data_IF_452738143122
#
_entry.id   IF_452738143122
#
_cell.length_a   1.000
_cell.length_b   1.000
_cell.length_c   1.000
_cell.angle_alpha   90.00
_cell.angle_beta   90.00
_cell.angle_gamma   90.00
#
_symmetry.space_group_name_H-M   'P 1'
#
loop_
_entity.id
_entity.type
_entity.pdbx_description
1 polymer ?
#
# COMPACT_ATOMS: atom_id res chain seq x y z
N UNK A 1 -6.72 4.60 8.46
CA UNK A 1 -7.36 4.17 7.20
C UNK A 1 -8.47 3.27 6.96
N UNK A 2 -9.70 3.11 6.18
CA UNK A 2 -10.34 2.72 5.95
C UNK A 2 -10.25 1.99 5.19
N UNK A 3 -10.65 0.46 5.23
CA UNK A 3 -10.33 -0.41 3.61
C UNK A 3 -10.70 -0.01 2.31
N UNK A 4 -11.46 1.43 2.42
CA UNK A 4 -12.35 1.73 1.22
C UNK A 4 -11.43 2.82 0.56
N UNK A 5 -10.90 3.38 1.71
CA UNK A 5 -9.80 4.63 1.72
C UNK A 5 -8.91 4.06 0.74
N UNK A 6 -8.50 2.98 1.41
CA UNK A 6 -6.93 2.14 0.74
C UNK A 6 -7.28 1.98 -0.45
N UNK A 7 -8.43 1.34 -0.77
CA UNK A 7 -8.60 0.80 -1.98
C UNK A 7 -8.83 1.90 -2.99
N UNK A 8 -9.05 3.09 -2.49
CA UNK A 8 -9.39 3.93 -3.50
C UNK A 8 -8.39 4.52 -3.91
N UNK A 9 -7.14 4.55 -3.20
CA UNK A 9 -6.02 4.92 -2.88
C UNK A 9 -5.20 4.30 -4.32
N UNK A 10 -5.19 2.69 -3.60
CA UNK A 10 -4.17 1.93 -4.44
C UNK A 10 -5.72 1.23 -6.03
N UNK A 11 -5.80 1.72 -5.93
CA UNK A 11 -7.02 1.16 -7.22
C UNK A 11 -6.56 2.18 -7.98
N UNK A 12 -6.81 3.62 -7.62
CA UNK A 12 -6.25 4.71 -8.45
C UNK A 12 -4.77 4.68 -8.57
N UNK A 13 -4.32 4.34 -7.84
CA UNK A 13 -2.48 4.73 -8.38
C UNK A 13 -2.62 3.75 -9.68
N UNK A 14 -2.97 2.59 -9.09
CA UNK A 14 -2.76 1.03 -10.35
C UNK A 14 -3.55 1.65 -11.62
N UNK A 15 -4.93 2.49 -11.74
CA UNK A 15 -5.43 2.58 -12.75
C UNK A 15 -4.99 3.85 -13.61
N UNK A 16 -4.32 4.64 -13.04
CA UNK A 16 -3.52 5.92 -13.28
C UNK A 16 -2.12 5.62 -13.91
N UNK A 17 -1.14 4.51 -13.16
CA UNK A 17 0.18 4.95 -13.39
C UNK A 17 0.38 3.19 -12.98
N UNK A 18 -0.79 2.31 -13.54
CA UNK A 18 -0.20 0.74 -13.41
C UNK A 18 1.42 0.28 -13.84
N UNK A 19 1.00 0.89 -15.15
CA UNK A 19 2.18 0.75 -16.27
C UNK A 19 4.00 0.91 -15.42
N UNK A 20 4.00 1.64 -14.19
CA UNK A 20 5.02 2.68 -13.39
C UNK A 20 5.07 1.99 -12.28
N UNK A 21 4.19 1.56 -11.57
CA UNK A 21 3.48 0.40 -10.73
C UNK A 21 4.24 -1.22 -10.77
N UNK A 22 5.61 -1.39 -10.51
CA UNK A 22 6.11 -2.47 -10.83
C UNK A 22 5.61 -3.31 -9.88
N UNK A 23 6.05 -3.06 -8.55
CA UNK A 23 5.11 -4.24 -7.48
C UNK A 23 4.69 -3.04 -6.29
N UNK A 24 3.95 -3.89 -5.64
CA UNK A 24 3.66 -3.17 -3.93
C UNK A 24 3.16 -4.26 -3.03
N UNK A 25 3.91 -3.92 -1.89
CA UNK A 25 3.66 -5.31 -0.76
C UNK A 25 4.08 -5.05 0.26
N UNK A 26 3.43 -5.19 1.58
CA UNK A 26 3.68 -4.74 3.08
C UNK A 26 2.09 -5.34 3.58
N UNK A 27 2.24 -4.79 5.15
CA UNK A 27 1.10 -4.85 5.82
C UNK A 27 0.52 -3.43 6.29
N UNK A 28 -1.10 -3.87 6.24
CA UNK A 28 -1.96 -2.48 6.57
C UNK A 28 -2.91 -2.92 7.42
N UNK A 29 -2.56 -2.55 8.60
CA UNK A 29 -4.38 -2.24 9.96
C UNK A 29 -4.96 -1.47 9.01
N UNK A 30 -6.71 -1.59 8.86
CA UNK A 30 -7.38 -0.60 8.40
C UNK A 30 -8.20 -0.45 10.24
N UNK A 31 -8.35 0.49 10.35
CA UNK A 31 -9.54 1.26 11.06
C UNK A 31 -10.81 0.61 11.48
N UNK A 32 -11.41 0.27 10.23
CA UNK A 32 -12.55 -0.32 10.04
C UNK A 32 -12.58 -2.03 10.18
N UNK A 33 -11.50 -2.69 10.62
CA UNK A 33 -11.25 -3.93 10.87
C UNK A 33 -10.24 -3.79 11.64
N UNK A 34 -10.48 -3.82 13.08
CA UNK A 34 -9.20 -4.21 14.06
C UNK A 34 -9.07 -5.81 14.36
N UNK A 35 -8.27 -5.89 15.04
CA UNK A 35 -7.72 -7.22 15.20
C UNK A 35 -6.22 -7.97 14.36
N UNK A 36 -6.21 -7.40 13.25
CA UNK A 36 -4.91 -7.41 12.66
C UNK A 36 -4.82 -6.62 11.26
N UNK A 37 -3.80 -7.42 10.66
CA UNK A 37 -2.88 -6.38 9.21
C UNK A 37 -3.69 -7.44 8.26
N UNK A 38 -4.07 -6.35 7.29
CA UNK A 38 -3.77 -7.28 5.74
C UNK A 38 -2.25 -7.14 4.93
N UNK A 39 -2.37 -8.52 4.91
CA UNK A 39 -1.19 -8.43 3.69
C UNK A 39 -1.70 -8.02 1.94
N UNK A 40 -0.61 -6.80 1.89
CA UNK A 40 -1.56 -6.07 0.72
C UNK A 40 -0.10 -6.73 -0.19
N UNK A 41 -0.35 -7.01 -1.66
CA UNK A 41 0.20 -7.31 -2.41
C UNK A 41 -0.60 -6.75 -4.05
N UNK A 42 0.21 -5.93 -5.02
CA UNK A 42 0.01 -5.50 -6.26
C UNK A 42 1.09 -5.81 -7.32
N UNK A 43 0.88 -6.28 -8.49
CA UNK A 43 1.84 -5.73 -9.36
C UNK A 43 1.43 -4.87 -10.67
N UNK A 44 1.58 -3.98 -11.25
CA UNK A 44 1.22 -3.13 -11.75
C UNK A 44 -0.71 -2.51 -11.90
N UNK A 45 -1.29 -3.14 -13.17
CA UNK A 45 -2.64 -3.21 -12.99
C UNK A 45 -3.62 -3.97 -11.98
N UNK A 46 -3.04 -4.59 -11.53
CA UNK A 46 -3.64 -6.12 -10.93
C UNK A 46 -2.80 -6.06 -9.24
N UNK A 47 -4.47 -5.95 -8.37
CA UNK A 47 -4.29 -6.13 -7.27
C UNK A 47 -4.99 -6.94 -6.39
N UNK A 48 -4.01 -7.99 -5.83
CA UNK A 48 -4.72 -9.12 -5.34
C UNK A 48 -5.43 -9.23 -4.28
N UNK A 49 -6.44 -10.28 -4.04
CA UNK A 49 -7.17 -10.18 -2.82
C UNK A 49 -6.33 -9.99 -1.65
N UNK A 50 -6.29 -9.03 -0.85
CA UNK A 50 -5.67 -9.18 0.43
C UNK A 50 -5.79 -10.28 2.01
N UNK A 51 -4.50 -10.68 2.12
CA UNK A 51 -4.87 -11.60 2.94
C UNK A 51 -4.70 -11.40 4.78
N UNK A 52 -6.01 -11.51 5.07
CA UNK A 52 -6.09 -10.94 6.75
C UNK A 52 -5.64 -12.05 7.69
N UNK A 53 -4.30 -11.66 8.51
CA UNK A 53 -3.43 -11.91 9.47
C UNK A 53 -4.32 -12.34 10.63
N UNK A 54 -3.91 -12.85 11.71
CA UNK A 54 -4.88 -12.92 13.12
C UNK A 54 -4.36 -11.61 13.73
N UNK A 55 -2.97 -11.52 13.54
CA UNK A 55 -2.72 -10.49 14.46
C UNK A 55 -1.05 -9.97 13.49
N UNK A 56 -0.39 -9.39 14.33
CA UNK A 56 0.78 -8.56 13.71
C UNK A 56 2.26 -9.85 14.04
N UNK A 57 2.82 -9.96 12.93
CA UNK A 57 4.18 -11.25 13.41
C UNK A 57 5.11 -10.52 13.94
N UNK A 58 5.10 -9.44 14.62
CA UNK A 58 6.06 -8.97 15.68
C UNK A 58 5.36 -7.72 16.20
N UNK A 59 5.94 -6.92 17.22
CA UNK A 59 5.60 -6.52 18.69
C UNK A 59 5.19 -4.58 17.92
N UNK A 60 6.28 -4.43 16.49
CA UNK A 60 5.73 -3.03 15.85
C UNK A 60 4.73 -2.94 15.00
N UNK A 61 3.65 -2.86 15.56
CA UNK A 61 2.44 -2.44 14.61
C UNK A 61 2.23 -1.49 14.14
N UNK A 62 3.26 -1.35 13.32
CA UNK A 62 3.09 -0.35 12.09
C UNK A 62 2.91 -0.50 10.61
N UNK A 63 1.92 0.20 10.30
CA UNK A 63 1.54 0.05 8.44
C UNK A 63 2.72 -0.16 7.83
N UNK A 64 3.04 -1.05 6.72
CA UNK A 64 4.16 -0.32 6.00
C UNK A 64 3.91 -0.58 4.47
N UNK A 65 4.05 -0.04 3.65
CA UNK A 65 4.09 -0.95 1.96
C UNK A 65 5.11 -0.13 2.01
N UNK A 66 5.66 -1.11 1.24
CA UNK A 66 7.08 -0.94 -0.18
C UNK A 66 6.29 -0.99 -1.33
N UNK A 67 6.76 0.55 -2.09
CA UNK A 67 6.45 0.66 -3.35
C UNK A 67 7.70 0.20 -4.37
N UNK A 68 7.90 -0.37 -5.42
CA UNK A 68 8.97 -0.68 -6.45
C UNK A 68 8.21 -0.02 -7.76
N UNK A 69 9.02 1.00 -8.36
CA UNK A 69 7.99 1.92 -9.02
C UNK A 69 9.22 2.36 -10.20
N UNK A 70 8.34 2.81 -11.17
CA UNK A 70 9.63 3.14 -12.31
C UNK A 70 8.58 4.26 -12.68
N UNK A 71 9.77 5.65 -12.89
CA UNK A 71 9.07 7.07 -13.03
C UNK A 71 8.10 7.70 -12.48
N UNK A 72 7.78 7.47 -11.31
CA UNK A 72 6.89 7.76 -10.98
C UNK A 72 7.25 8.44 -9.64
N UNK A 73 7.16 9.61 -9.21
CA UNK A 73 7.21 10.42 -8.30
C UNK A 73 6.79 9.90 -6.88
N UNK A 74 7.45 9.97 -5.55
CA UNK A 74 7.11 9.60 -4.34
C UNK A 74 5.89 10.48 -4.06
N UNK A 75 5.92 11.85 -4.72
CA UNK A 75 4.94 13.15 -4.66
C UNK A 75 3.55 12.49 -4.40
N UNK A 76 3.20 11.76 -5.67
CA UNK A 76 1.75 11.33 -6.33
C UNK A 76 1.77 10.15 -5.25
N UNK A 77 2.68 9.09 -4.97
CA UNK A 77 2.20 8.29 -4.16
C UNK A 77 1.35 8.50 -2.67
N UNK A 78 2.32 9.40 -2.38
CA UNK A 78 2.02 9.91 -1.01
C UNK A 78 0.42 11.15 -1.17
N UNK A 79 0.35 11.84 -2.14
CA UNK A 79 -0.92 12.31 -2.74
C UNK A 79 -2.11 11.80 -2.40
N UNK A 80 -2.03 10.66 -2.98
CA UNK A 80 -3.19 9.54 -3.00
C UNK A 80 -3.34 8.77 -1.66
N UNK A 81 -2.69 8.64 -0.76
CA UNK A 81 -2.52 8.30 0.13
C UNK A 81 -2.94 9.37 1.79
N UNK A 82 -2.81 10.47 0.99
CA UNK A 82 -2.98 11.69 2.28
C UNK A 82 -3.51 11.85 3.31
N UNK A 83 -4.91 11.45 2.61
CA UNK A 83 -6.18 11.50 3.66
C UNK A 83 -5.94 10.41 4.72
N UNK A 84 -4.97 9.54 4.16
CA UNK A 84 -5.46 8.50 4.54
C UNK A 84 -4.09 8.08 6.26
N UNK A 85 -4.34 7.09 6.81
CA UNK A 85 -3.44 7.05 7.91
C UNK A 85 -1.97 7.22 7.26
N UNK A 86 -0.81 7.27 7.81
CA UNK A 86 0.30 6.82 7.00
C UNK A 86 1.03 5.95 6.92
N UNK A 87 1.67 5.60 6.44
CA UNK A 87 1.99 4.35 6.01
C UNK A 87 3.85 5.02 5.62
N UNK A 88 4.65 3.92 5.84
CA UNK A 88 6.09 3.81 5.63
C UNK A 88 5.89 3.63 4.73
N UNK A 89 6.27 4.56 3.84
CA UNK A 89 6.56 4.12 1.98
C UNK A 89 7.70 4.61 2.18
N UNK A 90 8.49 3.57 1.13
CA UNK A 90 9.71 3.21 0.63
C UNK A 90 9.82 2.66 -0.82
N UNK A 91 10.67 3.13 -1.17
CA UNK A 91 11.26 2.73 -2.99
C UNK A 91 12.30 2.41 -2.93
N UNK A 92 12.31 1.13 -3.00
CA UNK A 92 14.05 0.62 -2.89
C UNK A 92 14.25 0.30 -4.11
N UNK A 93 15.43 -0.07 -4.64
CA UNK A 93 15.67 0.07 -5.89
C UNK A 93 16.21 1.14 -6.65
N UNK A 94 16.36 2.19 -5.97
CA UNK A 94 16.29 3.61 -6.55
C UNK A 94 15.82 3.81 -7.78
N UNK A 95 14.11 3.24 -7.19
CA UNK A 95 13.10 4.28 -8.66
C UNK A 95 12.72 5.19 -8.36
N UNK A 96 13.35 5.68 -7.41
CA UNK A 96 12.83 7.04 -7.13
C UNK A 96 14.08 8.14 -6.83
#
# INVERSE_FOLDING_TARGET
MTRLGFAMALGGLARDHGEKLLRVKGLVEFADRPGGPAAIHAVQHTLYPPRWLERWPDADRVSRLVFVVRDLEPDEILRRFAAGEPACITSPAGAL
#
